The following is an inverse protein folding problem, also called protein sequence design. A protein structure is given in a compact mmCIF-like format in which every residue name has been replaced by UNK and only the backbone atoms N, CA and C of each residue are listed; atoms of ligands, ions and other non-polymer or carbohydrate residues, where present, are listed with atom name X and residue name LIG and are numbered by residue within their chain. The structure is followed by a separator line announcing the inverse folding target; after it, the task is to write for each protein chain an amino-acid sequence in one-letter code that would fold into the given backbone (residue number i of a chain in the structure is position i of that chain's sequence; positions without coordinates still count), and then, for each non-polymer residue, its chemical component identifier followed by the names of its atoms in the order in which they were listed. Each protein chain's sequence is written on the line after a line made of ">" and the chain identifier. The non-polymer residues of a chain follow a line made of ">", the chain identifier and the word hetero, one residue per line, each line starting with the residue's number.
data_IF_218814471560
#
_entry.id   IF_218814471560
#
_cell.length_a   1.000
_cell.length_b   1.000
_cell.length_c   1.000
_cell.angle_alpha   90.00
_cell.angle_beta   90.00
_cell.angle_gamma   90.00
#
_symmetry.space_group_name_H-M   'P 1'
#
loop_
_entity.id
_entity.type
_entity.pdbx_description
1 polymer ?
#
# COMPACT_ATOMS: atom_id res chain seq x y z
N UNK A 1 -22.75 9.49 -27.57
CA UNK A 1 -21.61 7.69 -27.52
C UNK A 1 -20.44 8.18 -26.80
N UNK A 2 -20.24 8.28 -24.90
CA UNK A 2 -19.03 8.90 -24.71
C UNK A 2 -19.03 7.74 -23.68
N UNK A 3 -18.83 6.58 -23.66
CA UNK A 3 -18.41 5.75 -23.51
C UNK A 3 -17.32 4.22 -23.89
N UNK A 4 -16.11 4.54 -24.22
CA UNK A 4 -15.53 3.65 -24.68
C UNK A 4 -13.90 4.05 -24.07
N UNK A 5 -13.51 5.02 -23.81
CA UNK A 5 -12.25 5.36 -23.62
C UNK A 5 -11.35 5.05 -22.26
N UNK A 6 -12.38 5.20 -21.44
CA UNK A 6 -11.92 5.59 -19.80
C UNK A 6 -11.45 4.35 -19.29
N UNK A 7 -12.31 2.53 -19.67
CA UNK A 7 -12.61 1.45 -18.91
C UNK A 7 -11.41 0.26 -18.85
N UNK A 8 -10.36 0.69 -19.83
CA UNK A 8 -9.28 -0.46 -19.65
C UNK A 8 -8.06 -0.15 -18.80
N UNK A 9 -7.49 1.36 -18.17
CA UNK A 9 -6.16 0.88 -18.02
C UNK A 9 -5.81 2.41 -16.76
N UNK A 10 -5.84 1.78 -15.86
CA UNK A 10 -5.28 2.57 -14.11
C UNK A 10 -4.11 3.64 -15.25
N UNK A 11 -3.78 4.65 -14.98
CA UNK A 11 -2.71 5.47 -15.38
C UNK A 11 -1.92 5.32 -14.99
N UNK A 12 -0.56 4.70 -16.06
CA UNK A 12 0.71 4.52 -15.72
C UNK A 12 1.42 4.56 -14.42
N UNK A 13 1.21 5.84 -14.14
CA UNK A 13 1.73 6.06 -12.82
C UNK A 13 1.05 6.27 -11.65
N UNK A 14 -0.41 5.49 -11.23
CA UNK A 14 -0.94 4.64 -10.42
C UNK A 14 -0.16 3.75 -10.20
N UNK A 15 -0.17 2.92 -11.13
CA UNK A 15 0.38 1.60 -11.27
C UNK A 15 1.40 1.38 -10.38
N UNK A 16 2.42 2.17 -11.20
CA UNK A 16 4.19 2.11 -10.50
C UNK A 16 3.82 2.82 -9.15
N UNK A 17 2.55 3.83 -8.54
CA UNK A 17 2.85 4.25 -7.22
C UNK A 17 1.94 2.93 -6.09
N UNK A 18 1.47 1.98 -7.08
CA UNK A 18 0.98 1.04 -5.87
C UNK A 18 2.42 -0.08 -5.93
N UNK A 19 3.11 0.03 -6.94
CA UNK A 19 4.09 -1.16 -6.30
C UNK A 19 5.23 -0.91 -5.96
N UNK A 20 5.36 0.90 -5.92
CA UNK A 20 6.41 0.99 -4.98
C UNK A 20 5.77 0.88 -3.54
N UNK A 21 4.61 1.44 -3.58
CA UNK A 21 4.26 1.06 -1.74
C UNK A 21 4.30 -0.38 -1.18
N UNK A 22 3.96 -1.50 -2.41
CA UNK A 22 3.96 -2.70 -2.17
C UNK A 22 5.43 -3.09 -1.51
N UNK A 23 6.19 -2.48 -2.54
CA UNK A 23 7.71 -2.93 -2.45
C UNK A 23 8.29 -2.34 -0.80
N UNK A 24 7.96 -1.21 -0.82
CA UNK A 24 8.35 -0.54 0.41
C UNK A 24 8.03 -1.10 1.49
N UNK A 25 7.05 -1.73 2.05
CA UNK A 25 6.36 -2.78 3.00
C UNK A 25 7.11 -4.14 3.05
N UNK A 26 7.38 -4.72 1.78
CA UNK A 26 8.23 -6.23 1.37
C UNK A 26 9.91 -5.62 2.12
N UNK A 27 10.27 -4.71 1.59
CA UNK A 27 11.59 -3.67 2.10
C UNK A 27 11.52 -3.89 3.43
N UNK A 28 10.51 -3.19 4.28
CA UNK A 28 10.18 -2.47 5.55
C UNK A 28 10.45 -3.94 6.51
N UNK A 29 9.66 -4.80 6.08
CA UNK A 29 9.89 -6.32 7.02
C UNK A 29 10.81 -6.95 6.64
N UNK A 30 11.68 -7.17 5.60
CA UNK A 30 12.78 -7.55 5.12
C UNK A 30 13.83 -7.12 6.19
N UNK A 31 14.01 -5.69 6.56
CA UNK A 31 14.89 -4.85 7.62
C UNK A 31 14.55 -4.86 8.95
N UNK A 32 13.28 -4.70 9.10
CA UNK A 32 12.92 -4.81 10.74
C UNK A 32 11.98 -5.15 11.20
N UNK A 33 12.00 -6.64 10.32
CA UNK A 33 10.90 -7.53 10.82
C UNK A 33 9.23 -6.90 11.07
N UNK A 34 9.01 -6.18 11.75
CA UNK A 34 7.66 -5.61 12.26
C UNK A 34 6.99 -4.83 11.24
N UNK A 35 5.84 -4.02 11.29
CA UNK A 35 5.28 -2.89 10.60
C UNK A 35 4.15 -2.26 11.22
N UNK A 36 4.55 -1.49 12.21
CA UNK A 36 3.30 -1.12 12.82
C UNK A 36 2.28 0.00 12.05
N UNK A 37 0.81 -0.34 12.43
CA UNK A 37 -0.10 -0.08 11.27
C UNK A 37 -0.04 1.62 11.19
N UNK A 38 -0.03 2.08 12.02
CA UNK A 38 0.41 3.64 12.05
C UNK A 38 1.39 4.02 10.99
N UNK A 39 2.48 3.79 10.82
CA UNK A 39 3.29 3.88 10.08
C UNK A 39 2.93 3.70 8.48
N UNK A 40 1.98 3.36 8.14
CA UNK A 40 1.32 3.12 6.49
C UNK A 40 0.71 4.42 6.04
N UNK A 41 1.04 6.06 7.10
CA UNK A 41 0.34 7.17 6.93
C UNK A 41 1.97 7.31 7.11
N UNK A 42 2.87 7.33 6.80
CA UNK A 42 4.50 7.99 7.60
C UNK A 42 5.05 7.56 5.97
N UNK A 43 6.27 8.23 5.87
CA UNK A 43 7.39 7.92 4.88
C UNK A 43 7.82 6.59 5.16
N UNK A 44 8.26 5.71 4.56
CA UNK A 44 8.48 6.04 2.86
C UNK A 44 7.05 5.81 2.21
N UNK A 45 5.98 5.47 2.94
CA UNK A 45 4.27 5.14 2.31
C UNK A 45 3.52 6.80 1.49
N UNK A 46 3.58 7.60 2.53
CA UNK A 46 2.97 9.08 2.46
C UNK A 46 4.04 9.88 1.33
N UNK A 47 5.34 9.73 0.78
CA UNK A 47 6.27 10.75 0.17
C UNK A 47 5.94 11.23 -0.97
N UNK A 48 4.59 10.70 -1.85
CA UNK A 48 3.65 10.94 -2.70
C UNK A 48 2.03 11.41 -2.99
N UNK A 49 1.44 10.88 -1.62
CA UNK A 49 0.73 11.37 -0.98
C UNK A 49 0.70 12.03 0.72
N UNK A 50 -0.43 13.07 1.07
CA UNK A 50 -0.54 13.09 2.32
C UNK A 50 -0.85 11.84 3.16
N UNK A 51 -1.29 10.83 2.90
CA UNK A 51 -2.48 9.54 3.33
C UNK A 51 -1.63 8.19 3.38
N UNK A 52 -0.52 8.19 2.66
CA UNK A 52 -0.10 7.01 2.59
C UNK A 52 -1.21 5.89 1.78
N UNK A 53 -0.90 4.78 2.46
CA UNK A 53 -1.55 3.68 1.70
C UNK A 53 -3.14 4.10 1.28
N UNK A 54 -3.65 4.54 2.18
CA UNK A 54 -4.96 5.20 2.63
C UNK A 54 -5.42 6.13 1.70
N UNK A 55 -5.12 7.20 0.58
CA UNK A 55 -5.33 7.06 -0.70
C UNK A 55 -5.10 6.73 -1.94
N UNK A 56 -4.19 5.98 -2.14
CA UNK A 56 -3.61 5.42 -2.73
C UNK A 56 -4.15 3.69 -3.25
N UNK A 57 -5.03 3.21 -2.80
CA UNK A 57 -5.42 1.95 -2.73
C UNK A 57 -7.21 1.90 -2.63
N UNK A 58 -8.24 1.05 -2.98
CA UNK A 58 -9.37 0.98 -2.69
C UNK A 58 -9.52 0.68 -1.54
N UNK A 59 -10.58 0.74 -0.37
CA UNK A 59 -10.72 0.58 0.94
C UNK A 59 -10.63 -1.06 1.24
N UNK A 60 -10.86 -1.95 -0.02
CA UNK A 60 -11.24 -3.21 0.15
C UNK A 60 -9.40 -3.52 0.40
N UNK A 61 -8.26 -2.94 -0.73
CA UNK A 61 -6.80 -3.40 -0.90
C UNK A 61 -6.40 -2.63 0.12
N UNK A 62 -6.80 -1.78 1.17
CA UNK A 62 -6.58 -0.80 1.95
C UNK A 62 -6.32 -2.54 3.11
N UNK A 63 -7.85 -2.60 3.88
CA UNK A 63 -8.18 -3.57 4.52
C UNK A 63 -7.13 -4.90 4.31
N UNK A 64 -7.20 -5.53 3.23
CA UNK A 64 -6.27 -6.28 2.49
C UNK A 64 -4.86 -6.31 3.38
N UNK A 65 -4.29 -5.01 2.86
CA UNK A 65 -2.82 -4.76 2.91
C UNK A 65 -2.72 -4.71 4.80
N UNK A 66 -3.34 -3.78 5.33
CA UNK A 66 -3.55 -3.88 6.68
C UNK A 66 -3.51 -5.14 7.60
N UNK A 67 -4.67 -6.13 7.04
CA UNK A 67 -4.50 -7.87 7.69
C UNK A 67 -3.25 -8.56 7.73
N UNK A 68 -2.95 -8.10 5.97
CA UNK A 68 -1.11 -8.29 5.87
C UNK A 68 -0.78 -8.35 6.98
N UNK A 69 -0.24 -6.80 7.42
CA UNK A 69 0.59 -5.99 7.86
C UNK A 69 0.51 -6.98 9.23
N UNK A 70 -0.75 -7.12 10.40
CA UNK A 70 -1.31 -7.53 11.38
C UNK A 70 -1.02 -8.76 11.47
N UNK A 71 -1.27 -9.79 10.45
CA UNK A 71 -0.78 -11.04 10.28
C UNK A 71 0.72 -11.31 10.48
N UNK A 72 1.61 -10.22 9.59
CA UNK A 72 3.19 -10.81 9.63
C UNK A 72 3.77 -10.39 10.74
N UNK A 73 2.87 -9.04 11.54
CA UNK A 73 3.57 -8.77 12.97
C UNK A 73 3.45 -10.00 13.88
N UNK A 74 2.04 -10.73 13.77
CA UNK A 74 1.44 -11.56 14.92
C UNK A 74 2.39 -12.42 14.67
N UNK A 75 2.82 -13.10 13.56
CA UNK A 75 3.49 -14.45 13.17
C UNK A 75 5.13 -14.40 13.42
N UNK A 76 5.59 -12.89 13.17
CA UNK A 76 7.13 -12.31 14.14
C UNK A 76 6.97 -12.55 15.41
N UNK A 77 6.15 -12.07 16.12
CA UNK A 77 6.08 -12.15 17.71
C UNK A 77 6.18 -12.82 18.38
N UNK A 78 4.83 -14.08 17.52
CA UNK A 78 4.41 -15.00 18.70
C UNK A 78 3.55 -14.75 19.81
#
# INVERSE_FOLDING_TARGET
>A
MFDSFFSSDLPISAAKFHQVNIQNIVTHFKNNGILERSRLAQPPFADINDHGIFSLFEDEDQNRIIRIVEQVNNNAIG
#
